data_IF_566518699590
#
_entry.id   IF_566518699590
#
_cell.length_a   1.000
_cell.length_b   1.000
_cell.length_c   1.000
_cell.angle_alpha   90.00
_cell.angle_beta   90.00
_cell.angle_gamma   90.00
#
_symmetry.space_group_name_H-M   'P 1'
#
loop_
_entity.id
_entity.type
_entity.pdbx_description
1 polymer ?
#
# COMPACT_ATOMS: atom_id res chain seq x y z
N UNK A 1 -11.59 11.63 -16.38
CA UNK A 1 -10.45 11.74 -15.01
C UNK A 1 -10.61 10.14 -14.73
N UNK A 2 -9.28 9.30 -13.90
CA UNK A 2 -9.46 8.56 -13.14
C UNK A 2 -9.10 8.88 -12.13
N UNK A 3 -9.39 8.61 -11.05
CA UNK A 3 -9.36 9.15 -9.25
C UNK A 3 -8.94 7.50 -8.68
N UNK A 4 -7.82 7.60 -7.92
CA UNK A 4 -7.51 6.82 -6.75
C UNK A 4 -7.43 7.82 -5.36
N UNK A 5 -8.08 6.54 -4.29
CA UNK A 5 -8.24 6.85 -3.18
C UNK A 5 -6.82 6.40 -2.25
N UNK A 6 -6.40 7.51 -1.89
CA UNK A 6 -5.01 7.83 -0.96
C UNK A 6 -5.51 6.76 0.84
N UNK A 7 -5.01 5.96 1.07
CA UNK A 7 -5.34 5.69 2.41
C UNK A 7 -4.46 5.64 3.68
N UNK A 8 -4.06 6.94 3.82
CA UNK A 8 -2.78 6.93 4.42
C UNK A 8 -3.06 7.00 5.95
N UNK A 9 -4.31 7.93 5.92
CA UNK A 9 -5.07 7.97 7.32
C UNK A 9 -5.62 7.12 7.38
N UNK A 10 -6.02 5.79 6.58
CA UNK A 10 -6.79 4.76 7.74
C UNK A 10 -6.00 4.04 8.56
N UNK A 11 -4.77 4.21 8.66
CA UNK A 11 -3.92 3.46 9.24
C UNK A 11 -2.92 4.22 10.11
N UNK A 12 -2.80 5.66 9.71
CA UNK A 12 -1.78 6.64 10.45
C UNK A 12 -2.47 8.04 10.67
N UNK A 13 -1.74 8.81 11.97
CA UNK A 13 -2.32 10.14 11.42
C UNK A 13 -1.20 10.56 10.84
N UNK A 14 -2.02 11.06 9.54
CA UNK A 14 -1.19 11.68 8.42
C UNK A 14 -2.00 13.11 7.76
N UNK A 15 -0.97 13.93 7.24
CA UNK A 15 -1.70 15.36 6.57
C UNK A 15 -1.81 16.35 7.79
N UNK A 16 -1.09 17.39 7.01
CA UNK A 16 -1.17 18.54 7.83
C UNK A 16 -2.21 19.19 8.08
N UNK A 17 -3.37 19.14 7.50
CA UNK A 17 -5.21 19.56 7.66
C UNK A 17 -5.39 18.61 8.14
N UNK A 18 -5.11 17.13 9.20
CA UNK A 18 -5.75 16.04 9.39
C UNK A 18 -6.34 16.74 11.08
N UNK A 19 -7.27 17.17 11.60
CA UNK A 19 -7.44 18.07 12.32
C UNK A 19 -8.03 16.73 13.26
N UNK A 20 -8.80 15.33 12.47
CA UNK A 20 -9.33 14.53 13.72
C UNK A 20 -8.11 13.18 13.38
N UNK A 21 -7.05 13.60 13.18
CA UNK A 21 -5.92 12.51 13.02
C UNK A 21 -6.66 10.88 12.04
N UNK A 22 -6.38 10.13 12.72
CA UNK A 22 -6.67 8.67 11.77
C UNK A 22 -8.09 8.14 11.73
N UNK A 23 -8.58 8.34 10.57
CA UNK A 23 -9.99 7.71 10.23
C UNK A 23 -10.34 6.59 10.86
N UNK A 24 -11.81 6.97 11.97
CA UNK A 24 -12.16 5.77 12.03
C UNK A 24 -12.74 4.61 11.54
N UNK A 25 -12.64 3.45 12.35
CA UNK A 25 -13.03 1.79 11.20
C UNK A 25 -14.43 1.62 10.59
N UNK A 26 -15.59 2.54 11.12
CA UNK A 26 -16.72 2.64 10.28
C UNK A 26 -16.54 3.47 9.54
N UNK A 27 -16.03 5.08 9.77
CA UNK A 27 -15.93 5.74 8.77
C UNK A 27 -15.50 5.38 7.13
N UNK A 28 -14.43 4.44 7.49
CA UNK A 28 -13.39 3.66 6.42
C UNK A 28 -14.41 2.65 5.80
N UNK A 29 -15.86 2.53 6.40
CA UNK A 29 -16.44 1.60 5.16
C UNK A 29 -17.37 2.70 4.55
N UNK A 30 -17.88 3.83 5.23
CA UNK A 30 -18.75 4.70 4.15
C UNK A 30 -17.75 5.51 3.25
N UNK A 31 -17.11 5.87 3.77
CA UNK A 31 -15.49 6.27 2.28
C UNK A 31 -15.50 5.69 1.41
N UNK A 32 -15.57 4.52 1.66
CA UNK A 32 -15.03 3.10 0.51
C UNK A 32 -16.06 2.90 0.13
N UNK A 33 -17.08 3.34 -0.32
CA UNK A 33 -18.83 3.02 -0.37
C UNK A 33 -19.04 3.59 -1.08
N UNK A 34 -19.07 5.21 -0.61
CA UNK A 34 -18.93 6.50 -1.84
C UNK A 34 -17.84 6.26 -2.42
N UNK A 35 -16.88 6.61 -2.98
CA UNK A 35 -15.55 5.84 -3.73
C UNK A 35 -16.02 5.13 -4.24
N UNK A 36 -16.53 3.77 -4.12
CA UNK A 36 -17.06 3.10 -5.16
C UNK A 36 -18.28 3.39 -6.07
N UNK A 37 -19.56 4.01 -5.58
CA UNK A 37 -20.42 4.55 -5.97
C UNK A 37 -20.06 5.24 -6.96
N UNK A 38 -18.86 6.13 -6.73
CA UNK A 38 -18.84 7.21 -7.87
C UNK A 38 -17.34 7.09 -8.65
N UNK A 39 -17.58 5.55 -8.98
CA UNK A 39 -16.53 4.85 -9.83
C UNK A 39 -15.25 5.20 -9.23
N UNK A 40 -14.67 5.59 -7.97
CA UNK A 40 -13.26 4.97 -7.56
C UNK A 40 -13.04 3.71 -7.46
N UNK A 41 -12.20 2.90 -8.55
CA UNK A 41 -12.38 1.59 -7.98
C UNK A 41 -10.55 1.32 -7.59
N UNK A 42 -9.94 2.25 -7.38
CA UNK A 42 -8.70 2.04 -7.01
C UNK A 42 -7.86 2.60 -5.82
N UNK A 43 -7.48 1.96 -5.34
CA UNK A 43 -6.95 1.86 -3.27
C UNK A 43 -5.43 2.21 -3.91
N UNK A 44 -4.88 3.44 -3.15
CA UNK A 44 -3.76 3.35 -3.12
C UNK A 44 -2.81 3.52 -1.67
N UNK A 45 -2.35 2.23 -0.93
CA UNK A 45 -1.97 2.27 0.68
C UNK A 45 -0.21 1.47 0.20
N UNK A 46 0.15 1.33 1.33
CA UNK A 46 1.82 0.73 1.79
C UNK A 46 1.83 0.12 3.17
N UNK A 47 2.45 -0.57 3.28
CA UNK A 47 2.81 -0.96 4.43
C UNK A 47 3.70 -0.12 5.48
N UNK A 48 4.27 0.86 5.46
CA UNK A 48 4.42 2.02 5.86
C UNK A 48 3.41 2.99 6.11
N UNK A 49 1.95 2.72 6.08
CA UNK A 49 1.35 3.77 6.30
C UNK A 49 0.73 3.02 7.78
N UNK A 50 1.54 2.84 8.75
CA UNK A 50 0.79 2.08 9.97
C UNK A 50 -0.45 0.53 9.79
N UNK A 51 -1.30 0.56 9.86
CA UNK A 51 -2.26 -0.48 10.07
C UNK A 51 -3.20 -0.07 8.84
N UNK A 52 -3.06 0.74 7.84
CA UNK A 52 -4.07 0.79 6.60
C UNK A 52 -4.03 -0.35 5.95
N UNK A 53 -3.34 -1.80 5.30
CA UNK A 53 -3.66 -2.84 4.86
C UNK A 53 -4.70 -3.57 5.72
N UNK A 54 -4.47 -3.38 6.98
CA UNK A 54 -5.44 -4.26 7.88
C UNK A 54 -6.67 -4.02 8.03
N UNK A 55 -6.83 -2.47 7.65
CA UNK A 55 -8.18 -1.97 7.81
C UNK A 55 -8.90 -1.97 6.49
N UNK A 56 -8.27 -2.03 5.47
CA UNK A 56 -8.67 -2.53 4.04
C UNK A 56 -9.29 -3.78 3.86
N UNK A 57 -8.15 -5.07 4.41
CA UNK A 57 -8.84 -6.36 4.51
C UNK A 57 -10.16 -6.74 5.21
N UNK A 58 -10.33 -5.92 6.73
CA UNK A 58 -11.26 -5.94 7.53
C UNK A 58 -12.54 -4.96 6.39
N UNK A 59 -12.05 -4.35 5.76
CA UNK A 59 -13.75 -2.92 5.10
C UNK A 59 -13.88 -3.93 4.02
N UNK A 60 -13.48 -5.36 3.57
CA UNK A 60 -14.06 -6.06 2.65
C UNK A 60 -14.14 -5.52 1.10
N UNK A 61 -12.46 -4.90 0.98
CA UNK A 61 -11.97 -4.52 -0.47
C UNK A 61 -12.12 -5.24 -1.50
N UNK A 62 -12.86 -6.48 -1.44
CA UNK A 62 -12.93 -7.09 -3.05
C UNK A 62 -12.71 -6.57 -4.53
N UNK A 63 -13.55 -5.85 -4.21
CA UNK A 63 -14.52 -4.62 -5.55
C UNK A 63 -13.31 -4.07 -5.82
N UNK A 64 -12.25 -3.68 -5.42
CA UNK A 64 -11.17 -2.66 -5.83
C UNK A 64 -9.86 -3.44 -6.33
N UNK A 65 -9.27 -1.93 -6.96
CA UNK A 65 -7.72 -2.53 -7.47
C UNK A 65 -6.59 -1.62 -6.39
N UNK A 66 -6.26 -2.62 -6.26
CA UNK A 66 -5.28 -2.26 -5.17
C UNK A 66 -3.66 -1.77 -5.31
N UNK A 67 -3.17 -0.96 -5.56
CA UNK A 67 -1.84 -0.39 -5.44
C UNK A 67 -1.08 -0.71 -4.07
N UNK A 68 0.00 -1.20 -4.00
CA UNK A 68 0.47 -0.63 -2.90
C UNK A 68 2.13 -0.84 -2.71
N UNK A 69 3.08 -0.58 -1.83
CA UNK A 69 4.31 0.15 -2.09
C UNK A 69 5.78 -0.82 -1.54
N UNK A 70 6.76 -0.84 -2.18
CA UNK A 70 8.01 -1.50 -1.04
C UNK A 70 8.10 -0.52 0.20
N UNK A 71 8.82 -1.50 0.64
CA UNK A 71 9.40 -0.80 1.81
C UNK A 71 10.77 -0.20 1.29
N UNK A 72 11.11 1.08 2.03
CA UNK A 72 12.20 1.78 2.45
C UNK A 72 13.75 0.97 2.37
N UNK A 73 14.57 0.24 1.73
CA UNK A 73 15.66 -0.03 2.01
C UNK A 73 16.54 0.59 2.33
N UNK A 74 17.10 0.22 3.50
CA UNK A 74 18.34 1.13 4.25
C UNK A 74 19.67 0.91 3.58
N UNK A 75 19.89 -0.12 2.85
CA UNK A 75 20.99 -0.63 2.77
C UNK A 75 21.78 0.32 1.48
N UNK A 76 22.79 0.43 1.02
CA UNK A 76 23.89 0.92 0.45
C UNK A 76 23.38 0.12 -1.14
N UNK A 77 23.31 -0.80 -0.81
CA UNK A 77 22.91 -2.36 -2.07
C UNK A 77 22.16 -3.22 -2.22
N UNK A 78 21.75 -3.39 -3.25
CA UNK A 78 20.28 -4.28 -3.67
C UNK A 78 21.24 -6.05 -3.93
N UNK A 79 20.84 -6.59 -2.50
CA UNK A 79 21.18 -7.82 -2.45
C UNK A 79 20.16 -9.20 -2.55
N UNK A 80 20.11 -10.58 -2.61
CA UNK A 80 19.41 -11.38 -2.59
C UNK A 80 18.40 -11.15 -1.65
N UNK A 81 19.27 -10.57 -0.29
CA UNK A 81 18.20 -10.46 1.33
C UNK A 81 17.61 -9.57 1.12
N UNK A 82 17.63 -8.47 0.23
CA UNK A 82 16.58 -7.21 0.37
C UNK A 82 15.35 -7.96 -0.76
N UNK A 83 15.41 -8.82 -1.48
CA UNK A 83 14.82 -9.44 -2.55
C UNK A 83 13.98 -10.44 -1.89
N UNK A 84 14.53 -11.13 -0.97
CA UNK A 84 13.77 -12.40 -0.07
C UNK A 84 12.77 -11.27 0.89
N UNK A 85 13.30 -9.99 1.42
CA UNK A 85 12.31 -8.98 2.11
C UNK A 85 11.23 -8.40 1.51
N UNK A 86 11.36 -8.17 0.24
CA UNK A 86 10.05 -7.55 -0.69
C UNK A 86 9.32 -8.68 -0.50
N UNK A 87 9.44 -10.15 -0.99
CA UNK A 87 8.78 -11.26 -1.56
C UNK A 87 7.94 -11.13 0.14
N UNK A 88 8.49 -11.31 1.49
CA UNK A 88 8.01 -11.63 2.60
C UNK A 88 7.35 -10.69 2.82
N UNK A 89 7.46 -9.06 2.24
CA UNK A 89 6.50 -7.77 2.39
C UNK A 89 5.31 -8.24 1.67
N UNK A 90 5.65 -8.55 0.44
CA UNK A 90 4.56 -8.65 -0.75
C UNK A 90 3.18 -9.62 0.00
N UNK A 91 4.06 -10.81 0.59
CA UNK A 91 2.88 -11.99 1.24
C UNK A 91 2.13 -11.24 2.37
N UNK A 92 3.01 -11.10 2.97
CA UNK A 92 2.33 -9.87 4.44
C UNK A 92 1.16 -9.09 3.81
N UNK A 93 1.40 -8.01 2.74
CA UNK A 93 0.60 -7.39 2.43
C UNK A 93 -0.61 -7.96 1.48
N UNK A 94 -0.73 -8.88 0.95
CA UNK A 94 -1.62 -9.45 0.55
C UNK A 94 -2.46 -10.41 1.54
N UNK A 95 -1.93 -10.96 2.69
CA UNK A 95 -2.41 -10.89 3.82
C UNK A 95 -3.18 -10.36 4.71
N UNK A 96 -2.92 -9.09 4.39
CA UNK A 96 -2.97 -7.78 5.50
C UNK A 96 -4.46 -8.00 4.95
N UNK A 97 -4.18 -7.55 3.57
CA UNK A 97 -5.60 -6.69 2.28
C UNK A 97 -6.44 -8.13 2.15
N UNK A 98 -6.39 -8.91 2.45
CA UNK A 98 -7.22 -10.16 2.10
C UNK A 98 -7.63 -10.29 0.55
N UNK A 99 -6.51 -9.97 -0.11
CA UNK A 99 -6.56 -10.35 -1.37
C UNK A 99 -5.46 -11.15 -2.10
N UNK A 100 -5.37 -11.75 -3.33
CA UNK A 100 -4.83 -12.91 -3.53
C UNK A 100 -4.01 -12.25 -4.47
N UNK A 101 -4.10 -10.87 -5.18
CA UNK A 101 -3.07 -10.25 -6.47
C UNK A 101 -3.09 -9.09 -5.94
N UNK A 102 -2.00 -8.15 -6.16
CA UNK A 102 -2.22 -6.50 -6.09
C UNK A 102 -2.62 -5.90 -7.97
N UNK A 103 -2.98 -4.98 -7.92
CA UNK A 103 -2.64 -4.37 -9.03
C UNK A 103 -1.94 -4.02 -9.42
N UNK A 104 -1.21 -3.33 -8.43
CA UNK A 104 0.25 -2.91 -8.72
C UNK A 104 1.39 -2.68 -7.79
N UNK A 105 2.51 -2.41 -7.74
CA UNK A 105 3.83 -2.54 -6.88
C UNK A 105 4.38 -0.99 -7.52
N UNK A 106 4.00 -0.26 -6.51
CA UNK A 106 5.05 1.37 -7.00
C UNK A 106 6.31 0.86 -5.30
N UNK A 107 7.52 1.74 -6.31
CA UNK A 107 8.57 1.32 -5.42
C UNK A 107 8.32 2.82 -4.46
N UNK A 108 8.39 2.78 -3.04
CA UNK A 108 7.94 3.72 -2.19
C UNK A 108 9.11 4.99 -2.28
N UNK A 109 10.30 4.39 -2.23
CA UNK A 109 11.45 5.66 -2.63
C UNK A 109 12.27 5.61 -3.43
N UNK A 110 12.32 6.39 -4.64
CA UNK A 110 12.90 5.96 -5.73
C UNK A 110 14.10 6.43 -5.86
N UNK A 111 14.97 6.52 -4.58
CA UNK A 111 16.42 6.37 -4.12
C UNK A 111 16.89 4.83 -3.95
N UNK A 112 15.79 4.08 -4.27
CA UNK A 112 16.25 2.68 -3.74
C UNK A 112 16.45 2.21 -5.07
N UNK A 113 15.92 2.70 -6.41
CA UNK A 113 16.06 1.98 -8.22
C UNK A 113 17.36 2.27 -8.21
N UNK A 114 17.91 3.51 -7.47
CA UNK A 114 19.52 4.28 -7.96
C UNK A 114 21.02 3.09 -7.15
N UNK A 115 20.43 2.47 -6.38
CA UNK A 115 21.25 1.53 -5.53
C UNK A 115 21.31 0.69 -6.26
N UNK A 116 23.21 0.33 -6.68
CA UNK A 116 23.41 -1.15 -7.38
C UNK A 116 22.96 -2.10 -6.75
N UNK A 117 22.59 -3.23 -7.66
CA UNK A 117 21.67 -3.88 -7.38
C UNK A 117 20.16 -3.97 -7.51
N UNK A 118 19.46 -2.80 -7.45
CA UNK A 118 18.44 -2.83 -7.42
C UNK A 118 17.73 -3.44 -8.17
N UNK A 119 18.40 -3.82 -9.86
CA UNK A 119 17.32 -4.17 -10.87
C UNK A 119 16.76 -5.69 -10.07
N UNK A 120 17.37 -6.37 -9.33
CA UNK A 120 17.34 -7.71 -8.56
C UNK A 120 15.66 -7.74 -8.15
N UNK A 121 15.36 -6.50 -7.61
CA UNK A 121 14.13 -6.05 -6.88
C UNK A 121 12.79 -6.65 -7.89
N UNK A 122 13.45 -6.22 -9.54
CA UNK A 122 12.36 -6.49 -10.33
C UNK A 122 12.19 -7.72 -11.51
N UNK A 123 13.06 -8.39 -10.71
CA UNK A 123 13.38 -9.87 -11.97
C UNK A 123 13.19 -11.11 -11.20
N UNK A 124 11.90 -10.23 -10.05
CA UNK A 124 11.14 -11.10 -9.12
C UNK A 124 9.66 -11.20 -8.88
N UNK A 125 9.22 -10.18 -9.47
CA UNK A 125 8.03 -9.56 -10.06
C UNK A 125 7.57 -10.02 -10.85
#
# INVERSE_FOLDING_TARGET
MKLALGTAQFGMDYGINSIDGRVKASEVTDILNYACKNGIGLLDTAPSYGNSEHVLGNANVKDFQIVTKTRHFNQTVITNKEVDLLNDDLGQSLKSLKHESLYGLLVHNVDDLLKPGAYKLFNQL
#
